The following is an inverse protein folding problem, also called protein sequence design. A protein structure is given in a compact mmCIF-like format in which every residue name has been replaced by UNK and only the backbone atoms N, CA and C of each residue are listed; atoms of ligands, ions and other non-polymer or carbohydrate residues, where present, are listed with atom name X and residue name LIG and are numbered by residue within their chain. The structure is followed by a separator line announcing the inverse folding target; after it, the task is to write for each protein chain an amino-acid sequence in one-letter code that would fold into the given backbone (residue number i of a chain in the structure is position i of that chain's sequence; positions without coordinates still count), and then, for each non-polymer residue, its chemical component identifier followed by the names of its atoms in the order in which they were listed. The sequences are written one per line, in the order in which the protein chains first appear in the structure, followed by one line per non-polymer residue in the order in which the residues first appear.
data_IF_134133751179
#
_entry.id   IF_134133751179
#
_cell.length_a   1.000
_cell.length_b   1.000
_cell.length_c   1.000
_cell.angle_alpha   90.00
_cell.angle_beta   90.00
_cell.angle_gamma   90.00
#
_symmetry.space_group_name_H-M   'P 1'
#
loop_
_entity.id
_entity.type
_entity.pdbx_description
1 polymer ?
#
# COMPACT_ATOMS: atom_id res chain seq x y z
N UNK A 1 -1.53 -26.50 -4.21
CA UNK A 1 -2.67 -25.13 -3.71
C UNK A 1 -1.55 -24.07 -3.27
N UNK A 2 -0.14 -23.83 -3.06
CA UNK A 2 0.42 -23.12 -2.90
C UNK A 2 0.68 -21.84 -4.06
N UNK A 3 0.35 -21.69 -4.87
CA UNK A 3 0.37 -21.29 -6.15
C UNK A 3 0.29 -19.64 -5.72
N UNK A 4 -0.68 -18.67 -5.65
CA UNK A 4 -1.11 -17.66 -5.38
C UNK A 4 -0.49 -16.97 -4.10
N UNK A 5 -0.37 -17.42 -3.07
CA UNK A 5 0.27 -17.02 -1.72
C UNK A 5 1.80 -16.64 -1.84
N UNK A 6 2.54 -17.78 -2.58
CA UNK A 6 4.08 -17.41 -3.32
C UNK A 6 4.21 -16.20 -4.26
N UNK A 7 2.95 -16.19 -5.26
CA UNK A 7 3.14 -15.46 -6.18
C UNK A 7 3.11 -14.27 -5.68
N UNK A 8 1.92 -13.74 -5.04
CA UNK A 8 1.61 -12.51 -3.76
C UNK A 8 2.84 -11.94 -3.25
N UNK A 9 3.67 -12.90 -2.23
CA UNK A 9 4.67 -12.37 -1.80
C UNK A 9 6.07 -12.00 -2.72
N UNK A 10 6.01 -12.51 -4.12
CA UNK A 10 6.59 -12.83 -4.87
C UNK A 10 6.63 -11.13 -5.36
N UNK A 11 5.56 -10.56 -5.76
CA UNK A 11 5.20 -9.41 -6.44
C UNK A 11 5.38 -8.34 -5.06
N UNK A 12 5.25 -8.36 -4.04
CA UNK A 12 5.31 -7.66 -2.88
C UNK A 12 6.66 -7.09 -3.11
N UNK A 13 7.79 -8.81 -2.63
CA UNK A 13 9.38 -7.94 -2.15
C UNK A 13 9.75 -7.84 -3.82
N UNK A 14 8.81 -8.05 -4.89
CA UNK A 14 9.74 -7.20 -5.92
C UNK A 14 9.47 -5.67 -6.18
N UNK A 15 7.70 -5.37 -5.56
CA UNK A 15 7.78 -3.98 -5.54
C UNK A 15 8.24 -3.27 -4.86
N UNK A 16 8.83 -3.52 -3.19
CA UNK A 16 9.81 -3.03 -2.18
C UNK A 16 11.14 -2.84 -2.95
N UNK A 17 12.12 -4.32 -3.46
CA UNK A 17 13.26 -4.47 -4.02
C UNK A 17 13.47 -3.00 -5.12
N UNK A 18 12.74 -2.63 -5.59
CA UNK A 18 12.36 -1.82 -6.66
C UNK A 18 11.35 -0.32 -6.16
N UNK A 19 12.11 -0.18 -5.14
CA UNK A 19 11.04 1.01 -4.03
C UNK A 19 9.53 1.61 -5.11
N UNK A 20 9.44 0.47 -5.60
CA UNK A 20 7.63 1.18 -5.89
C UNK A 20 6.85 1.82 -4.88
N UNK A 21 6.15 2.56 -5.23
CA UNK A 21 5.35 3.59 -4.28
C UNK A 21 3.53 2.51 -4.74
N UNK A 22 3.15 2.35 -5.44
CA UNK A 22 1.90 1.45 -5.93
C UNK A 22 2.26 0.53 -6.56
N UNK A 23 1.48 -0.38 -6.26
CA UNK A 23 1.50 -1.99 -6.91
C UNK A 23 -0.01 -2.13 -7.52
N UNK A 24 -0.22 -1.99 -8.52
CA UNK A 24 -1.53 -2.00 -9.65
C UNK A 24 -1.86 -3.46 -9.90
N UNK A 25 -2.99 -4.04 -9.55
CA UNK A 25 -3.44 -5.01 -10.14
C UNK A 25 -4.96 -5.12 -11.25
N UNK A 26 -4.74 -4.63 -12.44
CA UNK A 26 -5.61 -3.98 -13.63
C UNK A 26 -6.30 -5.39 -14.53
N UNK A 27 -7.38 -5.44 -14.27
CA UNK A 27 -8.10 -6.49 -15.26
C UNK A 27 -8.80 -5.63 -16.50
N UNK A 28 -8.25 -6.22 -17.58
CA UNK A 28 -8.35 -6.26 -18.84
C UNK A 28 -9.83 -6.86 -19.16
N UNK A 29 -9.86 -7.11 -20.47
CA UNK A 29 -11.28 -7.76 -21.23
C UNK A 29 -10.07 -8.96 -21.61
N UNK A 30 -8.77 -9.78 -21.33
CA UNK A 30 -8.52 -10.80 -21.93
C UNK A 30 -7.68 -11.11 -20.69
N UNK A 31 -6.80 -10.62 -20.31
CA UNK A 31 -5.61 -10.80 -19.08
C UNK A 31 -5.82 -10.35 -17.51
N UNK A 32 -5.15 -10.19 -16.88
CA UNK A 32 -4.78 -9.13 -15.84
C UNK A 32 -3.66 -8.43 -15.90
N UNK A 33 -3.60 -6.97 -15.79
CA UNK A 33 -1.83 -6.60 -15.93
C UNK A 33 -1.49 -6.05 -14.57
N UNK A 34 -0.40 -6.64 -14.11
CA UNK A 34 0.24 -6.72 -13.04
C UNK A 34 1.40 -4.86 -13.27
N UNK A 35 1.33 -4.32 -12.65
CA UNK A 35 2.11 -2.94 -12.94
C UNK A 35 2.48 -2.13 -11.74
N UNK A 36 4.01 -1.70 -11.60
CA UNK A 36 4.72 -1.07 -9.92
C UNK A 36 4.58 0.20 -10.93
N UNK A 37 4.40 0.94 -9.88
CA UNK A 37 5.03 2.72 -10.23
C UNK A 37 6.18 2.85 -9.86
N UNK A 38 7.70 3.08 -9.98
CA UNK A 38 8.19 3.40 -9.74
C UNK A 38 8.77 4.83 -10.39
N UNK A 39 9.31 5.86 -9.30
CA UNK A 39 8.96 7.55 -9.18
C UNK A 39 8.17 7.51 -10.21
N UNK A 40 7.72 8.35 -11.18
CA UNK A 40 6.77 8.57 -12.17
C UNK A 40 6.20 7.52 -12.94
N UNK A 41 6.85 6.61 -12.98
CA UNK A 41 6.46 5.96 -14.21
C UNK A 41 5.76 4.53 -13.81
N UNK A 42 4.77 4.29 -14.29
CA UNK A 42 4.32 3.31 -14.56
C UNK A 42 4.80 1.96 -15.81
N UNK A 43 5.26 0.87 -15.00
CA UNK A 43 5.50 -0.07 -15.65
C UNK A 43 4.83 -1.55 -15.26
N UNK A 44 4.76 -1.98 -16.40
CA UNK A 44 4.28 -3.31 -16.45
C UNK A 44 5.15 -4.43 -16.06
N UNK A 45 5.00 -5.21 -15.35
CA UNK A 45 6.20 -6.25 -14.99
C UNK A 45 5.58 -7.94 -15.91
N UNK A 46 4.00 -7.98 -15.13
CA UNK A 46 3.45 -9.41 -16.14
C UNK A 46 2.27 -9.08 -16.64
N UNK A 47 1.71 -10.23 -17.17
CA UNK A 47 0.35 -10.57 -17.66
C UNK A 47 -0.11 -11.67 -17.38
N UNK A 48 -0.84 -11.79 -16.46
CA UNK A 48 -1.58 -13.00 -16.05
C UNK A 48 -3.43 -13.35 -16.32
N UNK A 49 -4.01 -14.97 -16.03
CA UNK A 49 -5.08 -15.16 -16.76
C UNK A 49 -5.95 -14.44 -15.67
N UNK A 50 -7.24 -14.15 -15.97
CA UNK A 50 -8.59 -13.83 -15.14
C UNK A 50 -8.66 -14.56 -13.77
N UNK A 51 -8.64 -15.75 -13.91
CA UNK A 51 -9.20 -16.93 -13.10
C UNK A 51 -7.92 -16.90 -11.96
N UNK A 52 -6.63 -16.26 -12.34
CA UNK A 52 -5.66 -16.22 -11.46
C UNK A 52 -5.42 -14.96 -10.82
N UNK A 53 -5.70 -13.70 -11.64
CA UNK A 53 -6.14 -12.44 -10.94
C UNK A 53 -7.17 -12.09 -10.51
N UNK A 54 -8.43 -13.24 -10.57
CA UNK A 54 -9.68 -12.57 -9.51
C UNK A 54 -9.17 -13.49 -7.79
N UNK A 55 -8.17 -14.39 -8.16
CA UNK A 55 -7.87 -15.43 -6.91
C UNK A 55 -6.77 -14.83 -5.99
N UNK A 56 -6.15 -13.83 -6.92
CA UNK A 56 -4.91 -12.85 -6.33
C UNK A 56 -5.63 -11.97 -5.70
N UNK A 57 -6.74 -10.88 -6.15
CA UNK A 57 -7.17 -10.02 -5.38
C UNK A 57 -7.96 -10.64 -4.10
N UNK A 58 -8.61 -11.67 -4.20
CA UNK A 58 -9.46 -12.11 -2.89
C UNK A 58 -8.22 -12.51 -2.12
N UNK A 59 -7.10 -13.16 -2.15
CA UNK A 59 -6.63 -13.52 -1.38
C UNK A 59 -5.60 -12.12 -0.64
N UNK A 60 -5.49 -11.00 -0.74
CA UNK A 60 -5.08 -10.24 -0.31
C UNK A 60 -6.42 -9.09 -0.08
N UNK A 61 -7.77 -9.64 -0.32
CA UNK A 61 -8.72 -9.08 0.23
C UNK A 61 -8.43 -9.96 2.13
N UNK A 62 -8.45 -11.26 1.47
CA UNK A 62 -8.54 -12.18 3.06
C UNK A 62 -7.49 -11.04 4.14
N UNK A 63 -6.00 -10.86 3.47
CA UNK A 63 -4.83 -10.62 4.29
C UNK A 63 -5.40 -9.14 4.86
N UNK A 64 -6.03 -8.37 4.66
CA UNK A 64 -6.38 -6.67 4.66
C UNK A 64 -7.74 -6.41 5.20
N UNK A 65 -8.17 -7.92 6.00
CA UNK A 65 -9.73 -7.87 6.41
C UNK A 65 -10.86 -6.86 5.71
N UNK A 66 -10.74 -6.99 4.29
CA UNK A 66 -11.79 -7.13 3.65
C UNK A 66 -12.77 -7.97 3.38
N UNK A 67 -13.82 -7.84 3.07
CA UNK A 67 -15.14 -8.73 2.37
C UNK A 67 -15.19 -9.41 1.31
N UNK A 68 -14.57 -10.64 0.97
CA UNK A 68 -13.75 -10.98 -0.20
C UNK A 68 -15.13 -11.26 -1.10
N UNK A 69 -16.25 -11.73 -0.60
CA UNK A 69 -17.95 -12.07 -1.08
C UNK A 69 -18.03 -10.84 -1.94
N UNK A 70 -18.57 -9.34 -1.25
CA UNK A 70 -18.44 -8.42 -2.23
C UNK A 70 -17.47 -7.84 -2.64
N UNK A 71 -17.59 -7.48 -4.21
CA UNK A 71 -17.12 -6.83 -5.22
C UNK A 71 -17.89 -6.01 -6.13
N UNK A 72 -19.25 -5.35 -5.90
CA UNK A 72 -19.34 -4.52 -6.43
C UNK A 72 -19.43 -2.92 -5.84
N UNK A 73 -18.78 -3.04 -4.98
CA UNK A 73 -18.82 -1.53 -4.35
C UNK A 73 -16.97 -1.48 -3.82
N UNK A 74 -16.56 -0.34 -4.01
CA UNK A 74 -14.94 0.03 -3.39
C UNK A 74 -14.47 -0.22 -2.26
N UNK A 75 -13.81 -1.20 -1.78
CA UNK A 75 -13.12 -1.49 -0.07
C UNK A 75 -11.50 -1.13 -0.15
N UNK A 76 -11.32 -0.91 1.01
CA UNK A 76 -9.80 -0.56 1.53
C UNK A 76 -9.95 -1.20 2.77
N UNK A 77 -8.18 -1.64 2.79
CA UNK A 77 -8.04 -2.01 4.10
C UNK A 77 -6.19 -2.25 3.92
N UNK A 78 -5.67 -2.28 5.19
CA UNK A 78 -4.52 -1.86 5.28
C UNK A 78 -3.71 -3.66 6.09
N UNK A 79 -2.78 -3.59 5.82
CA UNK A 79 -2.00 -4.67 5.78
C UNK A 79 0.04 -4.19 6.54
N UNK A 80 0.17 -4.66 7.84
CA UNK A 80 1.11 -4.49 8.19
C UNK A 80 2.28 -5.96 7.46
N UNK A 81 3.43 -5.93 7.22
CA UNK A 81 4.48 -6.63 7.53
C UNK A 81 5.62 -6.73 7.08
N UNK A 82 6.44 -7.47 7.64
CA UNK A 82 7.74 -7.53 7.24
C UNK A 82 8.59 -8.62 6.12
N UNK A 83 8.89 -7.40 5.31
CA UNK A 83 9.42 -7.98 4.11
C UNK A 83 11.15 -7.90 4.25
N UNK A 84 11.63 -8.96 4.09
CA UNK A 84 13.08 -9.11 4.14
C UNK A 84 13.84 -8.35 5.15
N UNK A 85 12.85 -7.80 6.05
CA UNK A 85 13.56 -7.00 7.63
C UNK A 85 13.61 -6.26 7.18
N UNK A 86 12.23 -5.97 6.35
CA UNK A 86 12.43 -4.07 6.63
C UNK A 86 10.53 -4.17 6.66
N UNK A 87 10.21 -3.25 7.46
CA UNK A 87 9.13 -2.59 7.62
C UNK A 87 8.10 -2.30 6.87
N UNK A 88 7.31 -2.80 6.71
CA UNK A 88 5.87 -2.42 4.82
C UNK A 88 4.59 -2.29 5.62
N UNK A 89 4.60 -0.86 5.83
CA UNK A 89 2.64 -0.76 5.99
C UNK A 89 1.85 -0.68 4.70
N UNK A 90 0.90 -1.07 4.50
CA UNK A 90 0.45 -1.24 2.95
C UNK A 90 -0.96 -0.63 3.46
N UNK A 91 -1.41 -0.14 2.12
CA UNK A 91 -2.87 0.32 2.04
C UNK A 91 -3.39 -0.20 0.94
N UNK A 92 -4.41 -1.28 1.38
CA UNK A 92 -5.38 -1.64 -0.08
C UNK A 92 -6.68 -1.39 -0.53
N UNK A 93 -6.52 -1.15 -2.21
CA UNK A 93 -7.90 -0.41 -2.30
C UNK A 93 -8.47 -0.59 -3.58
N UNK A 94 -9.41 -1.71 -3.62
CA UNK A 94 -10.18 -2.29 -4.72
C UNK A 94 -11.06 -1.73 -5.34
N UNK A 95 -11.63 -1.64 -6.37
CA UNK A 95 -12.50 -0.96 -7.33
C UNK A 95 -13.06 -2.05 -7.89
N UNK A 96 -14.56 -1.81 -8.13
CA UNK A 96 -15.32 -3.05 -9.69
C UNK A 96 -14.80 -2.05 -10.87
N UNK A 97 -13.98 -3.28 -11.15
CA UNK A 97 -14.58 -2.36 -12.81
C UNK A 97 -15.41 -3.23 -13.84
N UNK A 98 -15.28 -3.26 -14.94
CA UNK A 98 -16.36 -3.58 -16.39
C UNK A 98 -15.87 -5.32 -16.57
N UNK A 99 -14.58 -5.18 -16.27
CA UNK A 99 -14.20 -6.90 -16.12
C UNK A 99 -14.29 -7.68 -15.23
N UNK A 100 -13.48 -7.48 -13.98
CA UNK A 100 -13.45 -7.67 -12.52
C UNK A 100 -13.12 -6.72 -11.80
N UNK A 101 -12.78 -7.12 -10.80
CA UNK A 101 -12.09 -6.56 -9.35
C UNK A 101 -10.97 -5.83 -9.89
N UNK A 102 -10.56 -4.90 -9.27
CA UNK A 102 -9.11 -4.07 -9.36
C UNK A 102 -8.16 -4.20 -8.16
N UNK A 103 -6.96 -4.07 -8.01
CA UNK A 103 -6.92 -4.03 -6.69
C UNK A 103 -5.40 -2.58 -6.80
N UNK A 104 -4.91 -1.61 -6.21
CA UNK A 104 -3.96 -0.99 -5.43
C UNK A 104 -3.39 -1.36 -4.50
N UNK A 105 -2.20 -1.32 -3.96
CA UNK A 105 -1.28 -1.39 -2.99
C UNK A 105 -0.40 -0.52 -2.86
N UNK A 106 -0.46 0.56 -2.10
CA UNK A 106 0.27 1.63 -1.69
C UNK A 106 1.12 1.12 -0.56
N UNK A 107 2.62 0.92 -1.59
CA UNK A 107 3.92 0.65 -0.24
C UNK A 107 4.25 1.64 0.23
N UNK A 108 3.68 1.76 1.32
CA UNK A 108 4.37 2.52 2.72
C UNK A 108 6.13 2.09 3.31
N UNK A 109 6.80 1.96 2.56
CA UNK A 109 8.17 1.24 3.36
C UNK A 109 8.83 2.44 4.13
N UNK A 110 9.26 2.14 5.38
CA UNK A 110 9.39 2.86 6.17
C UNK A 110 11.02 2.99 5.92
N UNK A 111 11.17 4.11 5.36
CA UNK A 111 12.53 4.98 5.69
C UNK A 111 12.68 5.17 7.33
N UNK A 112 13.43 5.26 7.90
CA UNK A 112 13.87 5.83 9.22
C UNK A 112 12.46 6.96 9.25
N UNK A 113 12.25 6.65 10.85
CA UNK A 113 11.58 7.62 11.69
C UNK A 113 12.25 8.65 11.41
N UNK A 114 11.85 10.05 10.70
CA UNK A 114 12.94 11.32 11.05
C UNK A 114 12.63 11.99 12.14
N UNK A 115 13.45 12.24 12.99
CA UNK A 115 13.48 12.89 14.17
C UNK A 115 12.55 14.59 13.42
N UNK A 116 11.55 14.97 14.22
CA UNK A 116 10.70 16.19 14.29
C UNK A 116 12.16 17.13 13.96
N UNK A 117 13.13 17.47 14.49
CA UNK A 117 14.03 18.51 14.57
C UNK A 117 14.39 18.45 13.03
N UNK A 118 14.98 17.35 12.38
CA UNK A 118 15.13 17.12 10.99
C UNK A 118 13.52 17.29 9.40
N UNK A 119 12.44 17.06 10.29
CA UNK A 119 11.45 17.50 9.76
C UNK A 119 11.50 19.13 9.60
N UNK A 120 11.75 19.85 10.21
CA UNK A 120 11.25 20.99 10.73
C UNK A 120 12.30 22.15 9.65
N UNK A 121 11.53 23.07 9.09
CA UNK A 121 12.49 24.15 8.01
C UNK A 121 12.87 24.95 9.74
N UNK A 122 12.02 25.26 10.37
CA UNK A 122 12.44 25.98 11.33
C UNK A 122 12.97 25.22 12.91
N UNK A 123 14.40 25.25 13.22
CA UNK A 123 14.29 24.13 14.77
C UNK A 123 13.42 24.64 16.10
N UNK A 124 13.21 26.06 15.77
CA UNK A 124 12.28 26.80 17.35
C UNK A 124 10.95 26.13 17.00
N UNK A 125 10.52 26.07 15.86
CA UNK A 125 9.28 25.42 15.92
C UNK A 125 9.11 24.11 16.25
N UNK A 126 10.03 22.81 15.86
CA UNK A 126 10.13 21.33 16.32
C UNK A 126 10.44 21.85 18.06
N UNK A 127 11.34 22.54 18.49
CA UNK A 127 11.40 22.71 20.03
C UNK A 127 10.10 23.03 20.68
N UNK A 128 9.61 23.80 20.73
CA UNK A 128 8.42 24.27 20.76
C UNK A 128 7.30 23.19 20.91
N UNK A 129 7.17 22.07 19.75
CA UNK A 129 6.04 21.36 19.55
C UNK A 129 6.46 20.03 20.26
N UNK A 130 7.71 19.97 20.56
CA UNK A 130 8.28 18.41 21.67
C UNK A 130 7.90 19.14 22.83
N UNK A 131 8.12 20.24 22.98
CA UNK A 131 7.81 20.67 24.30
C UNK A 131 6.08 20.61 25.23
N UNK A 132 5.47 20.44 24.15
CA UNK A 132 3.94 20.49 24.47
C UNK A 132 3.82 18.81 25.31
N UNK A 133 4.92 18.04 24.21
CA UNK A 133 4.84 16.37 25.20
C UNK A 133 5.25 16.37 26.28
N UNK A 134 5.21 17.48 27.14
CA UNK A 134 5.95 17.31 28.38
C UNK A 134 4.73 17.48 29.46
N UNK A 135 3.54 18.31 28.92
CA UNK A 135 2.26 18.35 29.65
C UNK A 135 1.55 16.93 29.46
N UNK A 136 0.99 16.48 30.89
CA UNK A 136 0.49 15.14 31.18
C UNK A 136 -0.97 14.92 30.57
N UNK A 137 -1.51 15.86 30.30
CA UNK A 137 -3.08 16.07 29.05
C UNK A 137 -2.71 17.03 28.38
N UNK A 138 -3.93 16.96 27.12
CA UNK A 138 -3.71 18.63 26.04
C UNK A 138 -3.65 17.67 24.74
N UNK A 139 -4.32 18.34 23.87
CA UNK A 139 -5.15 18.04 22.52
C UNK A 139 -4.16 18.91 21.74
N UNK A 140 -3.47 17.90 20.31
CA UNK A 140 -2.79 18.79 19.69
C UNK A 140 -3.27 18.38 18.35
N UNK A 141 -3.55 19.36 17.40
CA UNK A 141 -4.42 19.00 15.90
C UNK A 141 -3.24 19.26 14.96
N UNK A 142 -2.70 18.35 14.42
CA UNK A 142 -2.59 18.33 13.04
C UNK A 142 -3.45 18.72 11.87
N UNK A 143 -2.75 19.66 11.18
CA UNK A 143 -3.74 19.88 10.24
C UNK A 143 -3.24 20.35 8.70
N UNK A 144 -3.51 20.20 7.77
CA UNK A 144 -2.88 20.33 6.43
C UNK A 144 -3.96 19.61 5.14
N UNK A 145 -3.51 20.08 4.00
CA UNK A 145 -3.79 18.89 2.75
C UNK A 145 -3.69 18.06 3.18
N UNK A 146 -4.11 16.92 1.93
CA UNK A 146 -3.31 15.19 1.79
C UNK A 146 -2.34 15.37 1.29
N UNK A 147 -1.25 14.75 1.71
CA UNK A 147 0.39 14.95 1.47
C UNK A 147 0.84 15.57 2.36
#
# INVERSE_FOLDING_TARGET
MNGIENFANTILKEACRVQASDLHIVPRQKDVVIQLRIGKDLITRQRIEKEFGEKLVSHFKFLASMDIGERRKPQNGSLYLQIDGQEAYLRLSTLPTVYQESLVIRLHLQASVQPLSHLSLFPSAAKKLLSFLHYSHGLLVFTGPTG
#
